data_IF_552847101561
#
_entry.id   IF_552847101561
#
_cell.length_a   1.000
_cell.length_b   1.000
_cell.length_c   1.000
_cell.angle_alpha   90.00
_cell.angle_beta   90.00
_cell.angle_gamma   90.00
#
_symmetry.space_group_name_H-M   'P 1'
#
loop_
_entity.id
_entity.type
_entity.pdbx_description
1 polymer ?
#
# COMPACT_ATOMS: atom_id res chain seq x y z
N UNK A 1 -5.57 -21.45 8.31
CA UNK A 1 -4.41 -20.77 7.70
C UNK A 1 -5.76 -20.80 6.39
N UNK A 2 -5.75 -19.75 5.33
CA UNK A 2 -5.93 -19.68 3.48
C UNK A 2 -4.84 -20.25 2.82
N UNK A 3 -4.73 -20.85 2.32
CA UNK A 3 -3.54 -21.41 0.85
C UNK A 3 -3.92 -20.63 -0.02
N UNK A 4 -2.67 -19.62 -0.03
CA UNK A 4 -3.18 -18.24 -1.43
C UNK A 4 -2.83 -18.77 -2.99
N UNK A 5 -2.37 -19.97 -2.26
CA UNK A 5 -2.11 -20.50 -4.10
C UNK A 5 -3.59 -20.93 -4.75
N UNK A 6 -4.41 -21.43 -3.82
CA UNK A 6 -5.58 -21.39 -3.94
C UNK A 6 -6.16 -20.11 -5.08
N UNK A 7 -6.20 -19.57 -4.78
CA UNK A 7 -6.26 -17.74 -5.26
C UNK A 7 -5.76 -16.86 -5.64
N UNK A 8 -4.48 -17.02 -5.95
CA UNK A 8 -3.67 -16.26 -7.35
C UNK A 8 -3.63 -17.35 -8.26
N UNK A 9 -3.79 -16.57 -9.41
CA UNK A 9 -3.53 -17.14 -11.22
C UNK A 9 -2.85 -16.30 -11.74
N UNK A 10 -2.25 -16.71 -12.79
CA UNK A 10 -1.18 -16.17 -13.76
C UNK A 10 -2.00 -16.45 -14.96
N UNK A 11 -1.70 -15.24 -15.87
CA UNK A 11 -2.27 -14.90 -17.18
C UNK A 11 -1.12 -14.44 -17.57
N UNK A 12 -0.77 -14.65 -19.01
CA UNK A 12 0.68 -14.66 -19.75
C UNK A 12 0.03 -13.12 -20.39
N UNK A 13 -0.88 -12.26 -20.42
CA UNK A 13 -1.44 -11.19 -21.18
C UNK A 13 -0.56 -10.39 -20.05
N UNK A 14 -0.17 -10.16 -19.01
CA UNK A 14 0.55 -9.34 -17.80
C UNK A 14 2.22 -9.68 -17.92
N UNK A 15 2.51 -10.44 -18.59
CA UNK A 15 3.99 -10.30 -18.48
C UNK A 15 4.35 -9.58 -19.82
N UNK A 16 5.49 -8.90 -19.27
CA UNK A 16 5.92 -7.55 -19.80
C UNK A 16 7.27 -8.30 -20.78
N UNK A 17 7.73 -8.36 -22.11
CA UNK A 17 8.71 -8.66 -22.69
C UNK A 17 10.43 -7.99 -22.19
N UNK A 18 10.16 -7.00 -21.40
CA UNK A 18 11.48 -6.47 -21.05
C UNK A 18 10.80 -5.92 -19.46
N UNK A 19 11.13 -7.30 -18.42
CA UNK A 19 10.56 -7.24 -17.11
C UNK A 19 12.25 -6.61 -16.60
N UNK A 20 11.74 -6.15 -15.50
CA UNK A 20 13.34 -5.73 -14.84
C UNK A 20 13.40 -7.02 -13.45
N UNK A 21 14.67 -6.87 -13.72
CA UNK A 21 14.65 -7.98 -12.36
C UNK A 21 14.77 -7.59 -10.96
N UNK A 22 14.96 -6.28 -10.51
CA UNK A 22 15.06 -5.56 -9.60
C UNK A 22 15.00 -4.06 -9.69
N UNK A 23 14.50 -3.50 -8.78
CA UNK A 23 14.52 -1.84 -8.35
C UNK A 23 14.59 -1.78 -6.82
N UNK A 24 16.01 -1.34 -6.37
CA UNK A 24 16.09 -1.16 -5.25
C UNK A 24 17.33 0.54 -5.20
N UNK A 25 16.67 0.98 -4.73
CA UNK A 25 17.06 2.93 -4.64
C UNK A 25 17.79 2.89 -3.13
N UNK A 26 18.88 3.69 -3.12
CA UNK A 26 19.92 4.14 -1.84
C UNK A 26 19.00 5.70 -1.75
N UNK A 27 17.79 5.82 -1.15
CA UNK A 27 17.60 7.01 -0.37
C UNK A 27 18.51 7.70 0.63
N UNK A 28 19.68 7.49 0.90
CA UNK A 28 20.93 7.89 1.97
C UNK A 28 21.28 9.36 1.70
N UNK A 29 21.22 9.84 -0.04
CA UNK A 29 20.98 11.23 -0.61
C UNK A 29 20.12 11.92 0.01
N UNK A 30 18.73 11.66 0.18
CA UNK A 30 17.54 12.30 0.71
C UNK A 30 17.66 12.27 2.44
N UNK A 31 17.79 11.65 3.23
CA UNK A 31 17.99 10.75 4.38
C UNK A 31 19.32 12.11 5.07
N UNK A 32 20.60 12.14 4.92
CA UNK A 32 21.38 13.06 4.55
C UNK A 32 21.39 14.90 4.61
N UNK A 33 20.62 14.98 3.33
CA UNK A 33 20.76 16.55 3.05
C UNK A 33 19.03 17.08 3.44
N UNK A 34 18.08 16.04 3.54
CA UNK A 34 16.69 16.50 3.87
C UNK A 34 16.50 16.10 5.23
N UNK A 35 16.56 15.31 5.96
CA UNK A 35 16.13 14.68 7.05
C UNK A 35 15.18 13.65 6.48
N UNK A 36 14.95 13.48 5.67
CA UNK A 36 13.49 12.75 5.16
C UNK A 36 13.73 11.44 5.65
N UNK A 37 12.85 10.42 6.05
CA UNK A 37 12.65 9.01 6.04
C UNK A 37 11.04 8.84 5.85
N UNK A 38 10.81 7.81 5.64
CA UNK A 38 9.18 6.81 4.85
C UNK A 38 8.92 6.91 6.10
N UNK A 39 7.58 7.48 6.44
CA UNK A 39 6.53 7.02 7.33
C UNK A 39 5.83 5.64 7.26
N UNK A 40 5.68 5.36 6.25
CA UNK A 40 4.62 4.63 5.99
C UNK A 40 5.72 3.08 5.46
N UNK A 41 5.77 1.91 5.92
CA UNK A 41 6.24 0.82 5.06
C UNK A 41 5.02 0.11 4.52
N UNK A 42 6.35 -1.13 3.98
CA UNK A 42 5.63 -1.95 2.64
C UNK A 42 4.38 -2.44 3.23
N UNK A 43 4.79 -3.49 4.54
CA UNK A 43 3.46 -3.78 5.17
C UNK A 43 2.09 -2.93 5.84
N UNK A 44 2.74 -1.66 6.10
CA UNK A 44 1.68 -0.66 7.01
C UNK A 44 0.92 -0.45 4.90
N UNK A 45 1.24 0.04 4.49
CA UNK A 45 0.72 0.34 2.96
C UNK A 45 0.05 -0.96 2.45
N UNK A 46 0.12 -2.00 2.99
CA UNK A 46 -1.21 -3.06 2.19
C UNK A 46 -1.86 -2.94 3.19
N UNK A 47 -1.72 -2.72 4.02
CA UNK A 47 -3.15 -2.98 5.17
C UNK A 47 -3.85 -1.36 4.77
N UNK A 48 -3.56 -0.16 4.53
CA UNK A 48 -3.98 1.02 3.91
C UNK A 48 -4.76 0.75 3.01
N UNK A 49 -4.02 0.07 1.71
CA UNK A 49 -4.79 -0.24 0.34
C UNK A 49 -5.96 -1.08 0.73
N UNK A 50 -5.43 -1.90 1.39
CA UNK A 50 -6.96 -3.69 1.61
C UNK A 50 -7.71 -2.72 2.73
N UNK A 51 -7.48 -2.00 3.78
CA UNK A 51 -9.13 -1.47 4.40
C UNK A 51 -9.63 -0.36 2.88
N UNK A 52 -9.02 0.36 2.62
CA UNK A 52 -9.86 1.16 1.39
C UNK A 52 -10.40 0.31 0.35
N UNK A 53 -10.10 -0.30 0.02
CA UNK A 53 -11.24 -1.43 -1.21
C UNK A 53 -11.71 -1.83 -0.67
N UNK A 54 -11.98 -2.71 0.62
CA UNK A 54 -12.87 -2.86 1.76
C UNK A 54 -14.29 -1.71 1.55
N UNK A 55 -13.53 -0.65 2.31
CA UNK A 55 -15.10 0.43 2.46
C UNK A 55 -15.39 1.00 1.07
N UNK A 56 -14.62 0.68 0.25
CA UNK A 56 -14.96 1.03 -1.49
C UNK A 56 -16.27 0.66 -1.89
N UNK A 57 -16.11 -0.59 -1.48
CA UNK A 57 -17.04 -2.12 -1.75
C UNK A 57 -18.14 -2.29 -0.87
N UNK A 58 -18.04 -0.81 0.25
CA UNK A 58 -18.82 -1.06 0.92
C UNK A 58 -19.12 -1.85 2.13
N UNK A 59 -18.15 -3.42 2.34
CA UNK A 59 -17.29 -4.30 3.21
C UNK A 59 -16.84 -3.06 4.39
N UNK A 60 -16.71 -3.76 5.77
CA UNK A 60 -16.32 -3.30 6.66
C UNK A 60 -15.13 -3.61 6.75
N UNK A 61 -13.94 -3.04 6.84
CA UNK A 61 -12.60 -3.41 6.72
C UNK A 61 -12.27 -3.56 8.32
N UNK A 62 -10.72 -4.31 8.57
CA UNK A 62 -10.56 -4.34 9.44
C UNK A 62 -10.04 -2.91 10.49
N UNK A 63 -9.60 -1.73 9.81
CA UNK A 63 -9.07 -0.52 10.80
C UNK A 63 -7.84 -0.70 10.98
N UNK A 64 -6.99 -1.53 10.44
CA UNK A 64 -5.30 -1.50 11.06
C UNK A 64 -4.66 -0.50 10.14
N UNK A 65 -5.09 0.12 8.34
CA UNK A 65 -4.63 1.02 7.47
C UNK A 65 -5.07 2.42 8.15
N UNK A 66 -6.47 2.05 8.85
CA UNK A 66 -6.89 3.66 9.49
C UNK A 66 -5.36 4.04 10.89
N UNK A 67 -5.44 3.04 11.64
CA UNK A 67 -4.91 3.12 12.95
C UNK A 67 -3.32 3.14 12.07
N UNK A 68 -2.48 2.67 11.51
CA UNK A 68 -1.07 3.22 10.52
C UNK A 68 -1.66 5.09 10.19
N UNK A 69 -2.59 5.09 9.49
CA UNK A 69 -2.11 6.78 9.05
C UNK A 69 -2.79 7.74 10.26
N UNK A 70 -3.06 7.04 11.25
CA UNK A 70 -3.07 8.27 12.39
C UNK A 70 -1.86 8.23 12.98
N UNK A 71 -1.43 6.71 13.47
CA UNK A 71 -0.15 6.86 14.37
C UNK A 71 1.27 7.87 13.52
N UNK A 72 1.14 7.68 12.47
CA UNK A 72 1.83 8.49 11.38
C UNK A 72 1.53 10.17 11.28
N UNK A 73 0.34 10.44 11.56
CA UNK A 73 -0.01 11.86 11.32
C UNK A 73 -0.05 12.09 10.09
N UNK A 74 -1.07 11.75 9.52
CA UNK A 74 -1.25 11.11 7.86
C UNK A 74 -2.97 10.89 8.04
N UNK A 75 -3.79 11.59 9.27
CA UNK A 75 -5.09 11.11 9.10
C UNK A 75 -6.12 12.48 8.45
N UNK A 76 -5.26 13.12 7.98
CA UNK A 76 -5.66 14.41 6.70
C UNK A 76 -6.43 13.39 5.71
N UNK A 77 -5.60 11.94 5.46
CA UNK A 77 -6.27 11.83 3.69
C UNK A 77 -7.07 10.27 3.90
N UNK A 78 -7.81 10.79 5.38
CA UNK A 78 -9.14 10.00 5.09
C UNK A 78 -9.75 10.35 3.96
N UNK A 79 -10.46 9.55 3.21
CA UNK A 79 -10.57 10.03 2.29
C UNK A 79 -12.84 9.95 2.37
N UNK A 80 -13.37 10.99 2.47
CA UNK A 80 -14.45 11.48 2.66
C UNK A 80 -14.38 11.28 0.84
N UNK A 81 -15.50 9.95 0.30
CA UNK A 81 -15.62 9.89 -1.24
C UNK A 81 -16.68 11.90 -1.30
N UNK A 82 -15.58 12.50 -2.25
CA UNK A 82 -16.08 13.38 -2.64
C UNK A 82 -16.88 12.62 -4.17
N UNK A 83 -18.40 12.22 -3.73
CA UNK A 83 -19.73 12.44 -4.32
C UNK A 83 -19.25 13.54 -5.68
N UNK A 84 -18.71 13.70 -6.43
CA UNK A 84 -19.39 13.94 -8.15
C UNK A 84 -20.63 13.67 -8.24
#
# INVERSE_FOLDING_TARGET
DLDWKKHVEMDSRYLRPSEVDGLEADASKARRNLGWSPRVRFTDLVKIMVDCDLELMGCRPLGEGHKVLTGVGLDWTTNRMTRG
#
